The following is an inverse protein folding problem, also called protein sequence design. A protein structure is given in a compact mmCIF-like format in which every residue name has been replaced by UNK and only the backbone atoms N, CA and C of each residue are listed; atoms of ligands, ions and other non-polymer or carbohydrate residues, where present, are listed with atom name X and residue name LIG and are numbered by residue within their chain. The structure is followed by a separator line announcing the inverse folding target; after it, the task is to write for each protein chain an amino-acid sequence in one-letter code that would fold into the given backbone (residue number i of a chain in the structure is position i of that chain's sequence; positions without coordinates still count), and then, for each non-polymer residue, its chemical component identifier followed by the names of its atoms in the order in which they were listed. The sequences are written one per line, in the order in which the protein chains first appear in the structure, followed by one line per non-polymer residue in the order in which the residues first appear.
data_IF_585852869047
#
_entry.id   IF_585852869047
#
_cell.length_a   1.000
_cell.length_b   1.000
_cell.length_c   1.000
_cell.angle_alpha   90.00
_cell.angle_beta   90.00
_cell.angle_gamma   90.00
#
_symmetry.space_group_name_H-M   'P 1'
#
loop_
_entity.id
_entity.type
_entity.pdbx_description
1 polymer ?
#
# COMPACT_ATOMS: atom_id res chain seq x y z
N UNK A 1 -18.99 12.39 2.68
CA UNK A 1 -17.72 11.52 3.83
C UNK A 1 -16.50 11.41 3.20
N UNK A 2 -16.03 12.50 4.33
CA UNK A 2 -14.20 13.17 3.90
C UNK A 2 -13.34 13.00 3.59
N UNK A 3 -12.71 13.26 1.85
CA UNK A 3 -11.60 13.27 1.62
C UNK A 3 -10.02 12.73 2.80
N UNK A 4 -10.67 13.32 4.03
CA UNK A 4 -9.20 13.26 4.73
C UNK A 4 -9.44 11.80 4.96
N UNK A 5 -10.23 10.81 5.39
CA UNK A 5 -9.92 9.83 5.96
C UNK A 5 -9.66 9.16 5.14
N UNK A 6 -9.61 9.35 3.26
CA UNK A 6 -8.56 8.31 2.93
C UNK A 6 -7.25 8.57 2.94
N UNK A 7 -6.85 9.90 3.13
CA UNK A 7 -5.18 10.59 2.96
C UNK A 7 -4.78 9.52 4.59
N UNK A 8 -4.93 9.77 5.68
CA UNK A 8 -4.61 9.11 6.94
C UNK A 8 -4.31 7.79 6.64
N UNK A 9 -5.37 6.95 6.47
CA UNK A 9 -4.80 5.99 5.97
C UNK A 9 -3.63 4.92 4.93
N UNK A 10 -3.65 6.11 3.77
CA UNK A 10 -2.34 6.07 3.07
C UNK A 10 -1.02 6.23 3.48
N UNK A 11 -1.13 7.83 4.61
CA UNK A 11 -0.01 7.18 5.31
C UNK A 11 0.14 6.69 5.94
N UNK A 12 -0.58 5.88 7.12
CA UNK A 12 -0.40 4.96 7.92
C UNK A 12 0.16 4.04 7.04
N UNK A 13 0.10 3.49 5.80
CA UNK A 13 0.18 2.37 4.96
C UNK A 13 1.92 2.97 4.22
N UNK A 14 1.65 4.50 4.42
CA UNK A 14 3.77 4.73 4.00
C UNK A 14 4.74 4.16 4.80
N UNK A 15 3.81 4.97 6.10
CA UNK A 15 4.66 4.20 7.29
C UNK A 15 5.39 2.52 7.35
N UNK A 16 3.68 2.09 7.68
CA UNK A 16 4.58 0.52 7.45
C UNK A 16 5.46 0.11 6.98
N UNK A 17 5.49 0.65 4.88
CA UNK A 17 6.32 -0.09 4.08
C UNK A 17 7.99 1.04 4.52
N UNK A 18 7.34 1.79 4.66
CA UNK A 18 9.11 3.02 4.56
C UNK A 18 9.39 2.12 6.15
N UNK A 19 9.09 1.29 7.38
CA UNK A 19 9.09 0.66 8.38
C UNK A 19 9.82 -0.93 7.64
N UNK A 20 9.55 -1.25 6.52
CA UNK A 20 9.56 -2.50 6.11
C UNK A 20 11.27 -2.30 4.85
N UNK A 21 11.64 -1.23 5.06
CA UNK A 21 12.38 -0.76 3.87
C UNK A 21 11.96 -0.98 2.55
N UNK A 22 10.56 -1.22 2.23
CA UNK A 22 9.99 -1.29 0.92
C UNK A 22 9.94 -0.01 -0.55
N UNK A 23 11.06 0.81 0.65
CA UNK A 23 10.99 2.09 -0.54
C UNK A 23 9.66 2.89 -1.30
N UNK A 24 8.72 3.10 -0.51
CA UNK A 24 7.44 3.37 -1.10
C UNK A 24 7.10 4.75 -1.02
N UNK A 25 6.73 4.85 -2.59
CA UNK A 25 6.50 6.30 -3.23
C UNK A 25 5.04 6.99 -3.44
N UNK A 26 4.52 7.66 -2.95
CA UNK A 26 3.17 8.14 -3.10
C UNK A 26 3.34 9.28 -4.41
N UNK A 27 2.51 8.78 -5.55
CA UNK A 27 2.82 9.62 -6.67
C UNK A 27 1.78 10.30 -7.06
N UNK A 28 0.73 10.77 -6.72
CA UNK A 28 -0.30 11.55 -6.76
C UNK A 28 -1.53 10.98 -5.39
N UNK A 29 -2.58 11.89 -5.14
CA UNK A 29 -3.35 11.23 -4.27
C UNK A 29 -4.13 10.25 -4.19
N UNK A 30 -4.43 9.74 -5.38
CA UNK A 30 -4.92 8.13 -5.48
C UNK A 30 -3.89 6.74 -6.26
N UNK A 31 -2.52 7.37 -5.93
CA UNK A 31 -1.76 6.07 -6.48
C UNK A 31 -0.35 5.52 -5.56
N UNK A 32 -0.37 4.75 -5.17
CA UNK A 32 0.42 4.05 -3.74
C UNK A 32 1.71 3.07 -4.98
N UNK A 33 2.84 3.21 -4.83
CA UNK A 33 3.54 2.44 -5.45
C UNK A 33 4.71 2.20 -3.93
N UNK A 34 5.17 0.69 -4.31
CA UNK A 34 6.30 0.09 -3.24
C UNK A 34 6.96 -1.32 -3.83
N UNK A 35 8.29 -1.15 -3.49
CA UNK A 35 9.10 -2.69 -3.60
C UNK A 35 8.70 -3.60 -3.54
N UNK A 36 8.41 -4.82 -3.22
CA UNK A 36 8.20 -5.90 -2.70
C UNK A 36 9.01 -6.69 -4.05
N UNK A 37 9.39 -7.61 -2.87
CA UNK A 37 10.30 -9.10 -3.46
C UNK A 37 11.33 -8.08 -5.36
N UNK A 38 11.60 -7.24 -4.74
CA UNK A 38 12.86 -6.59 -5.69
C UNK A 38 12.34 -5.67 -6.82
N UNK A 39 11.15 -5.93 -7.37
CA UNK A 39 10.13 -5.48 -7.78
C UNK A 39 9.37 -4.19 -7.91
N UNK A 40 9.10 -3.36 -8.39
CA UNK A 40 8.21 -1.59 -8.01
C UNK A 40 6.69 -1.99 -8.38
N UNK A 41 5.98 -1.82 -7.39
CA UNK A 41 4.83 -2.61 -7.95
C UNK A 41 3.79 -1.19 -7.66
N UNK A 42 2.98 -0.65 -8.60
CA UNK A 42 2.22 0.56 -8.25
C UNK A 42 0.80 0.27 -8.52
N UNK A 43 0.24 0.90 -7.24
CA UNK A 43 -1.39 0.27 -7.49
C UNK A 43 -2.12 1.52 -7.44
N UNK A 44 -3.20 1.75 -8.52
CA UNK A 44 -3.73 3.01 -8.66
C UNK A 44 -5.29 3.52 -7.93
N UNK A 45 -5.19 2.18 -7.08
CA UNK A 45 -7.11 2.26 -6.30
C UNK A 45 -6.90 1.18 -5.12
N UNK A 46 -7.42 1.39 -4.07
CA UNK A 46 -7.19 0.25 -3.25
C UNK A 46 -7.76 -1.25 -3.92
N UNK A 47 -8.70 -1.59 -4.50
CA UNK A 47 -9.21 -2.66 -4.72
C UNK A 47 -8.59 -3.45 -5.27
N UNK A 48 -7.48 -2.84 -6.16
CA UNK A 48 -6.32 -3.44 -6.62
C UNK A 48 -4.88 -3.92 -5.77
N UNK A 49 -4.91 -3.01 -4.42
CA UNK A 49 -3.61 -3.52 -3.91
C UNK A 49 -4.65 -4.56 -2.96
N UNK A 50 -5.96 -4.56 -2.61
CA UNK A 50 -6.66 -5.95 -1.92
C UNK A 50 -6.46 -7.25 -3.14
N UNK A 51 -6.95 -6.55 -4.06
CA UNK A 51 -6.97 -8.23 -4.44
C UNK A 51 -5.46 -9.22 -4.85
N UNK A 52 -4.23 -7.71 -4.80
CA UNK A 52 -2.96 -8.13 -4.83
C UNK A 52 -2.96 -9.22 -3.51
N UNK A 53 -3.32 -8.36 -2.39
CA UNK A 53 -2.83 -8.85 -1.25
C UNK A 53 -3.87 -10.26 -0.89
N UNK A 54 -5.12 -10.45 -1.32
CA UNK A 54 -5.73 -11.73 -1.63
C UNK A 54 -5.39 -12.96 -2.63
N UNK A 55 -4.15 -12.55 -3.22
CA UNK A 55 -3.96 -13.40 -4.48
C UNK A 55 -2.08 -13.84 -3.40
N UNK A 56 -1.78 -13.35 -2.92
CA UNK A 56 -0.37 -13.46 -2.34
C UNK A 56 -0.68 -13.54 -0.35
N UNK A 57 -0.98 -15.10 -0.32
CA UNK A 57 -1.20 -14.85 1.09
C UNK A 57 0.18 -14.74 2.62
N UNK A 58 1.54 -14.66 1.36
CA UNK A 58 2.58 -14.73 2.09
C UNK A 58 2.93 -12.92 2.23
N UNK A 59 1.89 -12.23 1.45
CA UNK A 59 2.26 -10.76 1.64
C UNK A 59 0.74 -9.71 2.00
N UNK A 60 0.17 -11.14 2.49
CA UNK A 60 -0.80 -10.14 3.28
C UNK A 60 -0.77 -9.96 4.62
N UNK A 61 0.60 -10.79 5.33
CA UNK A 61 0.39 -10.72 6.56
C UNK A 61 1.49 -9.34 6.78
N UNK A 62 2.19 -9.12 5.83
CA UNK A 62 2.63 -7.82 5.72
C UNK A 62 1.86 -6.41 5.57
N UNK A 63 0.38 -6.45 4.64
CA UNK A 63 -0.16 -5.48 4.45
C UNK A 63 -1.53 -5.67 5.28
N UNK A 64 -1.73 -6.51 6.37
CA UNK A 64 -3.18 -7.11 6.83
C UNK A 64 -3.18 -6.35 7.98
N UNK A 65 -1.72 -5.74 8.76
CA UNK A 65 -1.74 -5.00 9.99
C UNK A 65 -2.13 -3.40 9.11
N UNK A 66 -2.42 -3.25 8.04
CA UNK A 66 -2.50 -2.08 7.61
C UNK A 66 -3.99 -1.08 6.56
N UNK A 67 -4.62 -2.45 6.33
CA UNK A 67 -6.01 -2.27 4.84
C UNK A 67 -7.48 -2.10 5.79
#
# INVERSE_FOLDING_TARGET
LSTETCEAKKQEIFNVLNGKNMQPRILSPARLSFRIEGEIKNFPDKQKLKGFVTTKPAQQEILRMTL
#
